data_IF_254115463453
#
_entry.id   IF_254115463453
#
_cell.length_a   1.000
_cell.length_b   1.000
_cell.length_c   1.000
_cell.angle_alpha   90.00
_cell.angle_beta   90.00
_cell.angle_gamma   90.00
#
_symmetry.space_group_name_H-M   'P 1'
#
loop_
_entity.id
_entity.type
_entity.pdbx_description
1 polymer ?
#
# COMPACT_ATOMS: atom_id res chain seq x y z
N UNK A 1 10.62 4.78 3.48
CA UNK A 1 11.10 3.21 3.71
C UNK A 1 10.49 2.44 4.77
N UNK A 2 10.65 3.61 6.00
CA UNK A 2 9.14 2.82 7.13
C UNK A 2 8.12 2.39 6.38
N UNK A 3 8.04 2.84 5.70
CA UNK A 3 5.97 3.23 5.12
C UNK A 3 5.95 2.15 4.46
N UNK A 4 6.56 0.86 3.57
CA UNK A 4 5.95 -0.37 3.59
C UNK A 4 5.86 -0.93 4.61
N UNK A 5 6.51 -0.82 5.59
CA UNK A 5 6.40 -1.88 6.86
C UNK A 5 4.75 -1.99 7.62
N UNK A 6 4.95 -0.83 7.63
CA UNK A 6 3.97 0.24 8.91
C UNK A 6 2.59 0.21 8.01
N UNK A 7 2.62 0.36 6.42
CA UNK A 7 1.66 -0.52 5.78
C UNK A 7 1.13 -1.25 5.72
N UNK A 8 1.67 -2.46 5.32
CA UNK A 8 1.90 -3.90 5.44
C UNK A 8 1.42 -4.46 6.43
N UNK A 9 1.63 -4.02 7.87
CA UNK A 9 1.58 -4.25 9.30
C UNK A 9 -0.16 -4.38 9.54
N UNK A 10 -0.48 -2.32 8.95
CA UNK A 10 -1.87 -2.09 9.05
C UNK A 10 -2.60 -2.96 8.45
N UNK A 11 -2.76 -3.64 7.03
CA UNK A 11 -2.95 -4.05 6.26
C UNK A 11 -3.14 -5.35 6.75
N UNK A 12 -2.46 -6.11 6.61
CA UNK A 12 -2.46 -7.69 7.88
C UNK A 12 -3.80 -7.58 9.29
N UNK A 13 -3.28 -6.54 10.13
CA UNK A 13 -3.81 -6.03 10.91
C UNK A 13 -5.51 -5.58 10.79
N UNK A 14 -6.00 -5.04 9.61
CA UNK A 14 -7.59 -4.41 9.28
C UNK A 14 -7.73 -6.06 8.94
N UNK A 15 -7.11 -6.66 8.25
CA UNK A 15 -7.36 -8.16 7.93
C UNK A 15 -7.64 -9.27 9.18
N UNK A 16 -6.95 -8.84 10.13
CA UNK A 16 -6.96 -9.83 10.88
C UNK A 16 -9.01 -9.66 11.58
N UNK A 17 -8.75 -8.09 11.98
CA UNK A 17 -10.21 -7.24 12.51
C UNK A 17 -11.07 -7.91 11.83
N UNK A 18 -11.28 -8.03 10.50
CA UNK A 18 -12.03 -8.27 9.38
C UNK A 18 -12.20 -10.29 9.64
N UNK A 19 -10.94 -10.79 9.60
CA UNK A 19 -11.63 -12.34 10.73
C UNK A 19 -11.95 -12.03 11.72
N UNK A 20 -11.85 -11.71 12.76
CA UNK A 20 -12.62 -11.68 13.96
C UNK A 20 -14.04 -11.42 14.07
N UNK A 21 -14.43 -10.23 12.70
CA UNK A 21 -15.79 -9.82 12.83
C UNK A 21 -16.41 -10.60 11.81
N UNK A 22 -15.95 -11.28 11.04
CA UNK A 22 -16.38 -12.67 9.85
C UNK A 22 -15.35 -13.73 9.89
N UNK A 23 -15.84 -14.86 10.36
CA UNK A 23 -14.86 -15.62 10.76
C UNK A 23 -15.18 -16.89 9.05
N UNK A 24 -16.13 -16.72 8.65
CA UNK A 24 -16.64 -17.46 7.70
C UNK A 24 -16.19 -16.94 6.18
N UNK A 25 -16.00 -15.72 6.27
CA UNK A 25 -15.76 -14.99 5.47
C UNK A 25 -14.59 -15.47 4.47
N UNK A 26 -14.46 -15.39 3.02
CA UNK A 26 -12.96 -15.22 2.32
C UNK A 26 -12.31 -14.13 2.55
N UNK A 27 -10.91 -14.52 3.34
CA UNK A 27 -10.23 -13.69 3.66
C UNK A 27 -9.24 -12.30 2.74
N UNK A 28 -9.33 -13.12 1.45
CA UNK A 28 -8.67 -12.30 0.42
C UNK A 28 -7.13 -12.03 0.59
N UNK A 29 -6.95 -12.18 1.73
CA UNK A 29 -5.60 -11.96 2.86
C UNK A 29 -4.40 -10.85 1.61
N UNK A 30 -4.00 -12.29 0.57
CA UNK A 30 -2.83 -11.73 -0.93
C UNK A 30 -3.13 -10.42 -1.37
N UNK A 31 -4.41 -10.69 -2.53
CA UNK A 31 -4.66 -9.32 -2.86
C UNK A 31 -4.97 -7.97 -2.08
N UNK A 32 -5.49 -7.69 -1.03
CA UNK A 32 -5.30 -6.79 0.07
C UNK A 32 -4.16 -6.61 0.47
N UNK A 33 -3.30 -6.92 0.70
CA UNK A 33 -2.08 -6.66 1.33
C UNK A 33 -0.74 -6.36 0.13
N UNK A 34 -1.11 -7.04 -0.69
CA UNK A 34 -0.37 -6.78 -2.34
C UNK A 34 -1.07 -5.33 -2.77
N UNK A 35 -2.53 -5.13 -2.72
CA UNK A 35 -2.97 -3.77 -2.85
C UNK A 35 -2.08 -2.31 -2.24
N UNK A 36 -2.60 -2.82 -0.87
CA UNK A 36 -1.92 -1.50 0.30
C UNK A 36 -0.53 -1.24 0.03
N UNK A 37 0.46 -2.03 -0.10
CA UNK A 37 1.81 -2.30 -0.68
C UNK A 37 1.79 -1.34 -2.12
N UNK A 38 1.51 -1.60 -2.97
CA UNK A 38 1.03 -1.50 -4.30
C UNK A 38 1.72 -0.11 -5.14
N UNK A 39 0.83 1.06 -3.90
CA UNK A 39 0.88 2.45 -4.68
C UNK A 39 2.60 2.89 -4.37
N UNK A 40 3.36 2.38 -3.21
CA UNK A 40 4.28 2.19 -3.18
C UNK A 40 5.58 2.05 -4.05
N UNK A 41 5.44 1.00 -4.19
CA UNK A 41 6.37 -0.22 -4.88
C UNK A 41 6.16 0.55 -6.97
N UNK A 42 4.70 0.82 -6.45
CA UNK A 42 4.66 1.20 -8.37
C UNK A 42 5.23 2.84 -8.54
N UNK A 43 4.54 3.92 -7.01
CA UNK A 43 5.47 5.01 -7.01
C UNK A 43 6.44 5.33 -7.25
N UNK A 44 6.78 5.12 -5.95
CA UNK A 44 7.96 5.67 -4.95
C UNK A 44 9.39 4.69 -5.26
N UNK A 45 9.49 3.38 -5.60
CA UNK A 45 10.40 2.42 -5.57
C UNK A 45 10.86 2.26 -7.07
N UNK A 46 10.55 2.83 -7.99
CA UNK A 46 10.64 3.31 -9.43
C UNK A 46 11.56 4.97 -9.08
N UNK A 47 10.83 5.70 -8.72
CA UNK A 47 11.22 7.05 -8.58
C UNK A 47 12.73 7.46 -7.63
N UNK A 48 12.74 6.62 -6.90
CA UNK A 48 14.11 6.25 -6.08
C UNK A 48 14.94 6.02 -6.46
N UNK A 49 14.75 4.67 -7.22
CA UNK A 49 15.74 3.78 -7.86
C UNK A 49 16.53 5.26 -9.13
N UNK A 50 15.54 5.74 -10.18
CA UNK A 50 16.14 6.53 -11.16
C UNK A 50 16.81 7.77 -10.07
N UNK A 51 16.18 8.27 -8.99
CA UNK A 51 16.52 9.40 -8.44
C UNK A 51 17.73 9.11 -7.90
N UNK A 52 18.86 7.63 -7.29
CA UNK A 52 19.53 7.29 -6.71
C UNK A 52 20.75 7.16 -7.91
N UNK A 53 20.04 6.62 -9.78
CA UNK A 53 20.89 6.37 -10.88
C UNK A 53 21.70 7.66 -11.04
N UNK A 54 20.43 8.81 -11.39
CA UNK A 54 21.20 10.25 -11.36
C UNK A 54 22.01 10.88 -10.57
N UNK A 55 22.01 10.65 -8.99
CA UNK A 55 22.81 11.08 -8.26
C UNK A 55 24.22 10.39 -8.22
N UNK A 56 24.25 9.17 -8.71
CA UNK A 56 25.26 8.93 -9.51
C UNK A 56 25.77 9.12 -11.02
N UNK A 57 25.68 10.33 -11.46
CA UNK A 57 25.63 10.50 -12.42
C UNK A 57 25.21 9.85 -13.88
N UNK A 58 24.08 9.08 -14.07
CA UNK A 58 23.22 8.25 -14.93
C UNK A 58 22.54 9.79 -15.35
N UNK A 59 22.68 9.70 -16.73
CA UNK A 59 21.06 10.77 -17.44
C UNK A 59 19.85 9.92 -17.54
N UNK A 60 19.18 10.68 -16.72
CA UNK A 60 17.86 10.06 -16.37
C UNK A 60 16.52 11.18 -16.84
N UNK A 61 16.43 10.77 -17.79
CA UNK A 61 14.34 11.25 -18.65
C UNK A 61 13.55 12.24 -17.27
N UNK A 62 13.28 12.91 -17.42
CA UNK A 62 12.14 13.60 -16.42
C UNK A 62 11.14 12.85 -16.12
N UNK A 63 10.92 11.92 -16.85
CA UNK A 63 9.37 11.44 -17.12
C UNK A 63 10.50 10.19 -16.37
N UNK A 64 10.80 9.54 -16.19
CA UNK A 64 11.40 8.19 -15.28
C UNK A 64 11.20 8.94 -13.75
N UNK A 65 11.50 10.00 -13.97
CA UNK A 65 11.54 10.82 -12.15
C UNK A 65 10.14 10.98 -12.08
N UNK A 66 9.35 11.19 -12.72
CA UNK A 66 7.99 12.12 -12.46
C UNK A 66 6.90 11.35 -13.08
N UNK A 67 6.74 10.18 -14.07
CA UNK A 67 5.68 9.50 -14.72
C UNK A 67 4.85 8.55 -13.50
N UNK A 68 5.49 8.02 -12.54
CA UNK A 68 5.27 7.18 -11.45
C UNK A 68 4.40 7.61 -10.87
N UNK A 69 4.00 9.11 -10.72
CA UNK A 69 3.36 9.97 -9.70
C UNK A 69 1.45 9.58 -9.97
N UNK A 70 1.01 9.05 -11.20
CA UNK A 70 0.13 8.57 -11.07
C UNK A 70 -0.28 7.27 -10.25
N UNK A 71 0.42 6.12 -10.00
CA UNK A 71 0.36 5.45 -9.10
C UNK A 71 -0.45 5.69 -8.18
N UNK A 72 0.13 6.35 -7.78
CA UNK A 72 -0.28 7.35 -6.48
C UNK A 72 -1.29 7.93 -5.87
N UNK A 73 -2.46 7.67 -6.97
CA UNK A 73 -4.09 8.47 -6.83
C UNK A 73 -5.04 7.90 -6.96
N UNK A 74 -6.26 7.75 -6.39
CA UNK A 74 -7.29 7.29 -7.04
C UNK A 74 -7.77 6.71 -7.98
N UNK A 75 -7.65 7.57 -9.05
CA UNK A 75 -7.41 7.25 -10.35
C UNK A 75 -7.00 6.27 -11.34
N UNK A 76 -5.25 6.60 -10.52
CA UNK A 76 -4.72 5.39 -10.72
C UNK A 76 -4.60 3.94 -10.11
N UNK A 77 -5.43 4.06 -8.76
CA UNK A 77 -5.34 2.64 -8.50
C UNK A 77 -6.42 2.42 -9.24
N UNK A 78 -7.56 3.02 -9.46
CA UNK A 78 -8.93 2.30 -9.71
C UNK A 78 -8.43 1.78 -11.20
N UNK A 79 -7.66 1.87 -12.11
CA UNK A 79 -6.92 1.57 -13.67
C UNK A 79 -5.89 0.55 -12.82
N UNK A 80 -5.28 0.22 -12.18
CA UNK A 80 -4.11 -0.20 -11.79
C UNK A 80 -4.91 -1.64 -11.28
N UNK A 81 -5.74 -1.46 -9.78
CA UNK A 81 -6.60 -2.87 -9.77
C UNK A 81 -7.60 -3.58 -10.62
N UNK A 82 -8.08 -2.34 -11.42
CA UNK A 82 -8.61 -3.17 -12.72
C UNK A 82 -7.58 -4.16 -13.74
N UNK A 83 -6.63 -3.38 -14.30
CA UNK A 83 -5.17 -3.84 -15.17
C UNK A 83 -5.07 -5.50 -14.49
N UNK A 84 -4.33 -5.61 -13.09
CA UNK A 84 -3.95 -6.54 -12.02
C UNK A 84 -4.57 -7.19 -12.33
N UNK A 85 -6.38 -6.94 -11.86
CA UNK A 85 -7.63 -8.31 -12.03
C UNK A 85 -7.88 -8.87 -13.18
N UNK A 86 -7.74 -8.33 -14.35
CA UNK A 86 -7.75 -9.48 -15.38
C UNK A 86 -6.69 -9.95 -15.64
N UNK A 87 -5.40 -10.12 -14.68
CA UNK A 87 -4.51 -11.65 -14.84
C UNK A 87 -5.23 -12.58 -13.86
N UNK A 88 -6.47 -12.63 -13.36
CA UNK A 88 -6.89 -13.80 -12.81
C UNK A 88 -7.97 -14.48 -13.36
N UNK A 89 -8.49 -15.57 -13.53
CA UNK A 89 -9.80 -16.17 -13.48
C UNK A 89 -11.09 -15.12 -13.72
N UNK A 90 -12.40 -14.94 -14.26
CA UNK A 90 -13.32 -14.38 -14.65
C UNK A 90 -14.04 -14.71 -12.83
N UNK A 91 -14.07 -15.64 -12.78
CA UNK A 91 -15.03 -16.02 -11.38
C UNK A 91 -13.90 -15.21 -10.27
N UNK A 92 -12.75 -14.85 -10.20
CA UNK A 92 -12.53 -14.13 -9.58
C UNK A 92 -12.11 -12.76 -9.61
N UNK A 93 -11.68 -12.06 -10.77
CA UNK A 93 -11.76 -10.84 -10.85
C UNK A 93 -12.44 -9.75 -10.16
N UNK A 94 -14.13 -9.80 -9.88
CA UNK A 94 -14.25 -8.98 -8.97
C UNK A 94 -13.59 -8.98 -7.45
N UNK A 95 -13.29 -10.03 -6.91
CA UNK A 95 -13.03 -10.14 -5.87
C UNK A 95 -11.73 -9.99 -6.13
N UNK A 96 -10.59 -9.88 -6.44
CA UNK A 96 -9.25 -9.29 -6.41
C UNK A 96 -9.38 -7.97 -6.72
N UNK A 97 -9.90 -7.74 -8.09
CA UNK A 97 -10.55 -5.93 -8.26
C UNK A 97 -10.40 -5.44 -6.79
N UNK A 98 -12.15 -5.69 -6.20
CA UNK A 98 -12.09 -5.24 -4.57
C UNK A 98 -11.32 -5.00 -4.08
N UNK A 99 -10.48 -6.09 -3.58
CA UNK A 99 -9.41 -6.35 -2.50
C UNK A 99 -7.76 -5.45 -2.68
N UNK A 100 -8.01 -5.05 -4.29
CA UNK A 100 -6.62 -5.01 -4.50
C UNK A 100 -6.95 -3.12 -4.22
N UNK A 101 -8.07 -2.39 -4.32
CA UNK A 101 -8.77 -1.47 -4.67
C UNK A 101 -8.89 -0.91 -2.95
N UNK A 102 -9.54 -1.54 -2.09
CA UNK A 102 -9.31 -1.07 -0.93
C UNK A 102 -7.88 -1.35 -0.10
N UNK A 103 -7.42 -2.52 -0.54
CA UNK A 103 -6.22 -2.23 0.03
C UNK A 103 -5.56 -1.21 -0.35
N UNK A 104 -5.29 -0.68 -1.44
CA UNK A 104 -4.60 0.79 -2.03
C UNK A 104 -5.40 1.74 -1.48
N UNK A 105 -6.84 2.04 -1.47
CA UNK A 105 -7.49 2.93 -0.07
C UNK A 105 -7.27 3.10 0.64
N UNK A 106 -6.70 1.71 1.30
CA UNK A 106 -6.46 1.88 3.23
C UNK A 106 -4.86 2.63 3.14
N UNK A 107 -4.18 2.11 2.46
CA UNK A 107 -2.67 2.77 1.71
C UNK A 107 -3.02 4.51 1.90
N UNK A 108 -3.43 4.69 0.91
CA UNK A 108 -4.29 6.53 0.90
C UNK A 108 -4.60 7.08 2.35
N UNK A 109 -5.61 6.34 2.81
CA UNK A 109 -6.38 6.82 3.71
C UNK A 109 -5.38 6.89 5.19
N UNK A 110 -3.77 6.22 5.49
CA UNK A 110 -2.97 6.15 5.95
C UNK A 110 -2.40 7.10 5.65
N UNK A 111 -1.83 7.36 4.28
CA UNK A 111 -1.03 8.02 3.83
C UNK A 111 -1.32 9.75 3.91
N UNK A 112 -3.03 9.96 4.14
CA UNK A 112 -3.26 11.31 3.90
C UNK A 112 -3.71 11.66 5.80
N UNK A 113 -3.27 10.72 6.54
CA UNK A 113 -2.91 11.36 8.08
C UNK A 113 -1.64 12.00 8.17
N UNK A 114 -0.60 11.32 7.05
CA UNK A 114 0.51 12.28 7.38
C UNK A 114 0.44 13.15 6.82
N UNK A 115 1.83 14.26 7.10
CA UNK A 115 2.03 15.41 6.90
C UNK A 115 3.37 15.56 5.86
N UNK A 116 3.06 15.59 4.61
CA UNK A 116 4.36 15.59 3.81
C UNK A 116 5.01 16.65 3.33
N UNK A 117 4.76 17.75 4.37
CA UNK A 117 5.86 19.30 4.01
C UNK A 117 5.41 20.10 3.00
N UNK A 118 4.33 19.62 2.53
CA UNK A 118 3.75 20.67 1.10
C UNK A 118 3.74 19.78 0.29
N UNK A 119 3.72 18.51 0.07
CA UNK A 119 3.04 17.99 -1.13
C UNK A 119 2.15 17.09 -0.29
N UNK A 120 1.21 17.36 -0.63
CA UNK A 120 -0.75 16.89 -0.28
C UNK A 120 -0.73 15.98 -1.32
N UNK A 121 -2.39 15.17 -1.46
CA UNK A 121 -2.38 13.87 -2.55
C UNK A 121 -3.56 14.74 -3.43
N UNK A 122 -3.08 14.22 -4.68
CA UNK A 122 -4.62 14.92 -5.86
C UNK A 122 -5.39 14.01 -5.88
N UNK A 123 -6.47 13.79 -4.86
CA UNK A 123 -7.91 13.02 -4.67
C UNK A 123 -8.19 13.07 -5.88
N UNK A 124 -8.84 14.55 -6.08
CA UNK A 124 -9.53 14.35 -7.20
C UNK A 124 -8.97 13.98 -9.18
N UNK A 125 -7.60 14.18 -8.48
CA UNK A 125 -7.42 13.99 -10.42
C UNK A 125 -7.55 13.24 -11.23
N UNK A 126 -8.58 13.95 -12.41
CA UNK A 126 -8.01 14.74 -13.07
C UNK A 126 -9.16 16.13 -13.26
N UNK A 127 -9.49 15.70 -12.36
CA UNK A 127 -10.71 17.01 -12.20
C UNK A 127 -10.28 17.88 -11.58
N UNK A 128 -9.60 18.15 -10.51
CA UNK A 128 -9.03 18.97 -9.51
C UNK A 128 -7.41 18.42 -9.25
N UNK A 129 -6.49 19.63 -9.13
CA UNK A 129 -5.27 19.92 -8.93
C UNK A 129 -4.82 20.40 -7.42
N UNK A 130 -6.04 20.04 -6.68
CA UNK A 130 -6.02 21.01 -5.61
C UNK A 130 -5.32 19.96 -4.08
N UNK A 131 -4.18 19.50 -4.27
CA UNK A 131 -4.09 18.68 -2.71
C UNK A 131 -4.17 19.00 -1.82
N UNK A 132 -4.41 17.59 -0.87
CA UNK A 132 -5.26 17.18 0.04
C UNK A 132 -4.47 16.15 1.80
N UNK A 133 -4.26 16.72 2.61
CA UNK A 133 -3.85 15.91 3.34
C UNK A 133 -4.31 16.40 4.76
N UNK A 134 -4.16 15.54 6.07
CA UNK A 134 -5.14 15.97 7.28
C UNK A 134 -3.70 16.45 8.29
N UNK A 135 -2.08 15.76 7.93
CA UNK A 135 -1.46 16.06 8.32
C UNK A 135 -1.03 16.25 9.85
N UNK A 136 -1.80 14.73 10.67
CA UNK A 136 -1.95 14.90 11.95
C UNK A 136 -0.45 14.00 12.41
N UNK A 137 0.36 13.12 11.41
CA UNK A 137 0.99 12.18 11.70
C UNK A 137 2.38 12.80 10.96
N UNK A 138 3.53 13.17 12.08
CA UNK A 138 4.79 13.33 10.51
C UNK A 138 5.22 12.24 10.22
N UNK A 139 5.40 12.32 8.70
CA UNK A 139 6.51 11.28 8.12
C UNK A 139 7.07 10.19 9.03
N UNK A 140 7.80 10.99 9.81
CA UNK A 140 9.71 10.40 10.49
C UNK A 140 8.55 9.27 11.80
N UNK A 141 7.45 9.32 12.06
CA UNK A 141 6.59 8.86 13.19
C UNK A 141 6.20 7.21 12.44
N UNK A 142 6.00 7.55 11.49
CA UNK A 142 5.50 5.60 11.14
C UNK A 142 7.08 5.04 11.20
N UNK A 143 8.45 5.77 11.31
CA UNK A 143 9.65 4.54 11.08
C UNK A 143 9.66 4.53 12.81
N UNK A 144 8.96 5.36 13.63
CA UNK A 144 9.14 5.16 15.19
C UNK A 144 7.89 3.97 15.66
N UNK A 145 6.95 4.51 14.81
CA UNK A 145 5.88 3.12 15.71
C UNK A 145 6.57 1.95 14.48
N UNK A 146 6.69 1.32 13.35
CA UNK A 146 6.99 0.41 12.96
C UNK A 146 7.35 -0.98 13.66
N UNK A 147 8.16 -0.50 14.86
CA UNK A 147 8.85 -1.97 15.46
C UNK A 147 7.80 -2.42 16.36
N UNK A 148 6.98 -1.54 16.66
CA UNK A 148 5.75 -1.82 17.45
C UNK A 148 4.85 -2.89 16.58
N UNK A 149 4.17 -2.03 15.61
CA UNK A 149 3.26 -2.52 14.55
C UNK A 149 3.74 -3.87 14.61
N UNK A 150 5.30 -4.32 13.63
CA UNK A 150 5.63 -5.51 13.53
C UNK A 150 5.50 -6.62 14.85
N UNK A 151 5.60 -6.33 16.37
CA UNK A 151 5.26 -6.80 16.85
C UNK A 151 3.55 -7.16 17.71
N UNK A 152 3.18 -6.16 17.35
CA UNK A 152 1.52 -6.52 17.51
C UNK A 152 1.06 -7.27 16.41
N UNK A 153 1.46 -6.89 15.07
CA UNK A 153 1.18 -7.91 14.09
C UNK A 153 1.53 -9.23 14.05
N UNK A 154 2.45 -9.42 14.44
CA UNK A 154 3.10 -11.00 15.00
C UNK A 154 2.27 -11.65 15.85
N UNK A 155 1.64 -10.91 17.20
CA UNK A 155 0.75 -11.39 18.25
C UNK A 155 -0.24 -12.31 17.33
N UNK A 156 -0.76 -10.99 16.61
CA UNK A 156 -2.30 -10.90 16.24
C UNK A 156 -2.21 -12.22 14.99
N UNK A 157 -0.83 -12.33 14.60
CA UNK A 157 -1.04 -13.73 13.65
C UNK A 157 -0.11 -14.88 13.86
N UNK A 158 0.11 -15.27 15.27
CA UNK A 158 0.64 -16.01 15.68
C UNK A 158 0.37 -17.31 15.69
N UNK A 159 -1.32 -17.50 15.76
CA UNK A 159 -1.49 -18.97 15.88
C UNK A 159 -1.19 -19.53 14.58
N UNK A 160 -1.33 -18.65 13.10
CA UNK A 160 -1.48 -18.95 11.93
C UNK A 160 0.49 -19.43 11.25
N UNK A 161 1.51 -18.13 12.16
CA UNK A 161 2.85 -18.20 11.94
C UNK A 161 3.23 -19.65 12.38
N UNK A 162 2.12 -20.10 14.04
CA UNK A 162 3.36 -21.33 14.83
C UNK A 162 2.54 -22.83 13.57
N UNK A 163 1.29 -22.76 13.11
CA UNK A 163 0.83 -23.37 12.20
C UNK A 163 1.57 -23.71 11.12
N UNK A 164 2.16 -22.43 10.22
CA UNK A 164 2.88 -22.70 9.34
C UNK A 164 4.23 -23.35 9.24
N UNK A 165 5.07 -23.03 10.50
CA UNK A 165 6.21 -23.57 10.82
C UNK A 165 6.02 -24.86 11.50
N UNK A 166 5.34 -25.48 12.04
CA UNK A 166 4.73 -27.01 12.34
C UNK A 166 4.46 -27.52 10.97
N UNK A 167 3.84 -26.84 9.73
CA UNK A 167 4.30 -27.94 8.62
C UNK A 167 5.45 -27.90 7.61
N UNK A 168 6.09 -26.73 8.48
CA UNK A 168 7.66 -26.97 7.88
C UNK A 168 8.92 -27.74 7.90
N UNK A 169 8.61 -28.28 9.45
CA UNK A 169 9.19 -29.40 10.41
C UNK A 169 8.28 -30.74 9.97
#
# INVERSE_FOLDING_TARGET
MADLITHGCIALLCKRGQQALRPDAPLHLASFVAGNLLPDLLARLPAELFTLAAARGAFVPPLLLHGWGPFHIPAGMVLTSLMLALLFPPAAQRAVFGNLLSGMLLHLAIDLLQSHAGAGYLLLFPLSTRPFELGWIGSEATVVVAPLLVVVTAFAWRDRLVAAWRRLR
#
